data_IF_530613256646
#
_entry.id   IF_530613256646
#
_cell.length_a   1.000
_cell.length_b   1.000
_cell.length_c   1.000
_cell.angle_alpha   90.00
_cell.angle_beta   90.00
_cell.angle_gamma   90.00
#
_symmetry.space_group_name_H-M   'P 1'
#
loop_
_entity.id
_entity.type
_entity.pdbx_description
1 polymer ?
#
# COMPACT_ATOMS: atom_id res chain seq x y z
N UNK A 1 23.16 -15.53 -27.59
CA UNK A 1 23.55 -16.39 -26.14
C UNK A 1 24.54 -17.52 -26.87
N UNK A 2 25.84 -18.08 -26.29
CA UNK A 2 26.31 -18.98 -26.86
C UNK A 2 27.39 -19.20 -25.60
N UNK A 3 27.61 -20.65 -25.56
CA UNK A 3 28.24 -21.33 -24.31
C UNK A 3 29.72 -20.86 -24.52
N UNK A 4 30.19 -20.00 -25.33
CA UNK A 4 31.35 -19.02 -25.35
C UNK A 4 31.12 -17.57 -25.05
N UNK A 5 29.77 -17.14 -25.09
CA UNK A 5 29.14 -15.81 -24.86
C UNK A 5 28.05 -16.01 -24.19
N UNK A 6 27.80 -16.30 -22.97
CA UNK A 6 26.57 -16.30 -22.31
C UNK A 6 25.94 -15.05 -22.02
N UNK A 7 24.60 -15.09 -21.98
CA UNK A 7 23.78 -14.01 -21.68
C UNK A 7 24.02 -13.84 -20.00
N UNK A 8 24.74 -12.91 -19.60
CA UNK A 8 24.48 -13.02 -18.15
C UNK A 8 23.15 -12.10 -17.78
N UNK A 9 22.75 -12.31 -16.67
CA UNK A 9 21.36 -11.44 -15.92
C UNK A 9 21.77 -11.09 -14.55
N UNK A 10 21.59 -10.13 -13.96
CA UNK A 10 21.51 -10.11 -12.82
C UNK A 10 20.04 -9.18 -12.79
N UNK A 11 19.42 -9.98 -11.27
CA UNK A 11 17.56 -10.00 -10.38
C UNK A 11 17.89 -9.37 -9.27
N UNK A 12 17.54 -8.16 -9.28
CA UNK A 12 17.48 -7.21 -7.94
C UNK A 12 16.02 -6.85 -7.68
N UNK A 13 15.79 -7.43 -6.53
CA UNK A 13 14.47 -7.35 -6.00
C UNK A 13 14.54 -5.94 -5.29
N UNK A 14 13.45 -5.23 -6.01
CA UNK A 14 13.38 -3.79 -5.75
C UNK A 14 12.31 -3.87 -4.15
N UNK A 15 12.98 -3.42 -3.06
CA UNK A 15 12.43 -3.01 -1.37
C UNK A 15 11.26 -2.31 -1.39
N UNK A 16 10.10 -2.38 -1.12
CA UNK A 16 8.97 -1.45 -1.46
C UNK A 16 9.50 -0.20 -0.67
N UNK A 17 10.09 -0.33 0.63
CA UNK A 17 10.46 0.83 1.56
C UNK A 17 10.61 1.87 1.36
N UNK A 18 12.06 0.88 0.75
CA UNK A 18 13.47 2.00 0.32
C UNK A 18 13.14 2.92 -0.93
N UNK A 19 12.27 2.03 -1.83
CA UNK A 19 11.58 2.97 -3.03
C UNK A 19 10.30 4.06 -2.88
N UNK A 20 9.68 3.90 -2.12
CA UNK A 20 9.13 4.35 -1.68
C UNK A 20 9.31 5.82 -0.67
N UNK A 21 10.70 5.76 0.10
CA UNK A 21 11.15 6.61 0.67
C UNK A 21 11.88 7.92 0.04
N UNK A 22 12.32 7.04 -1.01
CA UNK A 22 13.03 8.17 -2.06
C UNK A 22 12.56 8.48 -3.47
N UNK A 23 11.60 8.22 -3.69
CA UNK A 23 10.31 8.91 -4.45
C UNK A 23 9.58 9.40 -3.50
N UNK A 24 9.35 9.83 -2.54
CA UNK A 24 9.04 11.04 -1.60
C UNK A 24 9.67 11.80 -1.32
N UNK A 25 11.68 11.66 -1.34
CA UNK A 25 12.58 12.39 -0.91
C UNK A 25 12.48 13.49 -2.28
N UNK A 26 12.73 12.61 -3.75
CA UNK A 26 12.88 13.47 -4.59
C UNK A 26 11.66 14.36 -4.93
N UNK A 27 10.48 14.24 -4.72
CA UNK A 27 9.27 15.10 -4.96
C UNK A 27 9.51 16.08 -3.50
N UNK A 28 10.10 15.82 -2.55
CA UNK A 28 10.31 17.18 -1.81
C UNK A 28 11.35 18.05 -2.15
N UNK A 29 12.15 17.87 -2.95
CA UNK A 29 13.74 18.03 -3.13
C UNK A 29 13.38 18.79 -4.54
N UNK A 30 12.94 18.51 -5.33
CA UNK A 30 12.27 18.49 -6.58
C UNK A 30 11.24 19.92 -6.87
N UNK A 31 10.79 19.86 -5.67
CA UNK A 31 9.59 20.48 -6.08
C UNK A 31 8.35 19.71 -6.17
N UNK A 32 7.10 19.96 -6.88
CA UNK A 32 5.92 19.34 -6.79
C UNK A 32 6.38 18.25 -8.05
N UNK A 33 6.61 17.08 -8.19
CA UNK A 33 7.11 16.46 -9.66
C UNK A 33 6.48 16.29 -10.43
N UNK A 34 6.02 17.22 -11.58
CA UNK A 34 5.09 16.74 -12.46
C UNK A 34 4.66 15.02 -12.53
N UNK A 35 3.77 15.79 -12.43
CA UNK A 35 2.13 14.66 -12.01
C UNK A 35 2.44 13.87 -13.37
N UNK A 36 2.24 12.45 -13.10
CA UNK A 36 2.78 11.25 -13.95
C UNK A 36 1.53 11.55 -15.31
N UNK A 37 1.88 11.11 -16.15
CA UNK A 37 1.68 11.39 -17.53
C UNK A 37 0.43 10.52 -17.07
N UNK A 38 -0.70 10.66 -17.94
CA UNK A 38 -2.31 10.22 -17.81
C UNK A 38 -2.18 8.90 -18.87
N UNK A 39 -1.50 8.16 -18.59
CA UNK A 39 -0.94 7.23 -19.83
C UNK A 39 -1.60 6.22 -18.55
N UNK A 40 -1.99 4.61 -20.00
CA UNK A 40 -2.21 3.51 -19.28
C UNK A 40 -1.06 2.76 -18.63
N UNK A 41 -1.61 2.09 -16.86
CA UNK A 41 -0.90 1.52 -16.34
C UNK A 41 -0.09 0.73 -16.61
N UNK A 42 1.36 0.30 -16.99
CA UNK A 42 1.66 -1.35 -17.51
C UNK A 42 1.02 -2.44 -16.46
N UNK A 43 0.47 -3.13 -16.61
CA UNK A 43 0.14 -4.52 -15.78
C UNK A 43 0.98 -5.46 -16.05
N UNK A 44 2.15 -5.18 -15.45
CA UNK A 44 3.60 -6.48 -15.11
C UNK A 44 4.79 -6.62 -15.42
N UNK A 45 4.72 -5.78 -16.80
CA UNK A 45 6.20 -5.53 -16.92
C UNK A 45 6.71 -4.35 -17.69
N UNK A 46 7.54 -3.62 -16.98
CA UNK A 46 8.20 -2.24 -18.16
C UNK A 46 9.52 -2.39 -18.67
N UNK A 47 9.76 -2.34 -19.65
CA UNK A 47 11.38 -2.38 -19.99
C UNK A 47 11.55 -0.22 -20.57
N UNK A 48 12.77 -0.41 -19.82
CA UNK A 48 13.51 0.53 -19.99
C UNK A 48 15.25 0.65 -20.29
N UNK A 49 15.38 1.26 -20.81
CA UNK A 49 17.01 1.61 -21.42
C UNK A 49 17.96 1.41 -20.29
N UNK A 50 19.13 1.23 -19.67
CA UNK A 50 20.25 1.39 -19.24
C UNK A 50 20.77 2.66 -19.79
N UNK A 51 20.47 3.79 -18.53
CA UNK A 51 21.62 4.46 -18.70
C UNK A 51 22.78 4.66 -18.24
N UNK A 52 23.76 5.68 -18.27
CA UNK A 52 25.04 5.88 -17.50
C UNK A 52 24.84 5.50 -15.66
N UNK A 53 24.25 6.72 -15.25
CA UNK A 53 23.43 6.04 -13.74
C UNK A 53 23.46 5.16 -12.96
N UNK A 54 22.19 4.43 -14.04
CA UNK A 54 21.74 3.00 -13.59
C UNK A 54 22.93 1.83 -13.80
N UNK A 55 24.07 2.13 -15.08
CA UNK A 55 25.30 1.59 -15.20
C UNK A 55 25.75 1.51 -14.34
N UNK A 56 26.49 2.60 -13.41
CA UNK A 56 27.13 2.91 -12.52
C UNK A 56 26.89 2.52 -11.01
N UNK A 57 25.55 2.84 -10.88
CA UNK A 57 25.24 2.24 -9.62
C UNK A 57 25.45 0.88 -9.53
N UNK A 58 25.02 -0.13 -10.43
CA UNK A 58 24.55 -1.46 -10.86
C UNK A 58 25.97 -1.79 -10.82
N UNK A 59 27.29 -1.15 -11.05
CA UNK A 59 28.35 -2.05 -11.08
C UNK A 59 28.99 -1.84 -10.03
N UNK A 60 28.93 -0.74 -9.10
CA UNK A 60 29.61 -0.37 -7.53
C UNK A 60 28.95 -1.40 -6.72
N UNK A 61 27.25 -1.70 -7.20
CA UNK A 61 27.07 -2.89 -6.36
C UNK A 61 27.62 -3.81 -6.25
N UNK A 62 27.78 -4.65 -7.63
CA UNK A 62 27.73 -6.08 -7.84
C UNK A 62 29.50 -6.02 -7.51
N UNK A 63 30.22 -5.13 -7.57
CA UNK A 63 31.65 -5.02 -7.10
C UNK A 63 32.19 -5.24 -5.83
N UNK A 64 30.91 -4.68 -4.67
CA UNK A 64 30.74 -5.31 -3.28
C UNK A 64 30.72 -6.64 -3.08
N UNK A 65 30.43 -7.85 -3.88
CA UNK A 65 30.61 -9.14 -4.22
C UNK A 65 32.23 -9.91 -3.65
N UNK A 66 32.97 -8.98 -3.59
CA UNK A 66 34.34 -9.03 -3.85
C UNK A 66 34.87 -9.21 -2.09
N UNK A 67 34.26 -8.67 -1.27
CA UNK A 67 34.51 -7.89 0.22
C UNK A 67 33.20 -7.62 1.10
N UNK A 68 33.24 -9.32 1.85
CA UNK A 68 32.46 -8.94 3.19
C UNK A 68 32.08 -8.31 3.58
N UNK A 69 33.36 -7.44 4.21
CA UNK A 69 32.67 -6.20 5.05
C UNK A 69 32.33 -5.00 4.24
N UNK A 70 32.90 -4.86 2.92
CA UNK A 70 32.53 -3.90 2.36
C UNK A 70 30.75 -3.76 1.57
N UNK A 71 30.65 -5.36 1.53
CA UNK A 71 29.07 -5.96 1.83
C UNK A 71 28.72 -5.32 3.20
N UNK A 72 29.13 -5.50 4.11
CA UNK A 72 27.84 -5.43 5.26
C UNK A 72 28.17 -3.42 5.83
N UNK A 73 29.18 -2.85 5.23
CA UNK A 73 29.09 -1.44 5.48
C UNK A 73 28.34 -0.87 4.48
N UNK A 74 28.43 -1.19 3.04
CA UNK A 74 28.30 -0.15 2.33
C UNK A 74 27.12 -1.03 1.49
N UNK A 75 26.89 -1.92 1.87
CA UNK A 75 25.59 -2.82 0.42
C UNK A 75 24.02 -1.97 0.61
N UNK A 76 23.49 -1.43 1.97
CA UNK A 76 22.21 -0.76 2.14
C UNK A 76 22.50 0.78 1.55
N UNK A 77 23.91 1.12 1.26
CA UNK A 77 23.89 2.30 0.90
C UNK A 77 24.12 2.18 -0.95
N UNK A 78 24.87 1.18 -1.30
CA UNK A 78 24.73 1.22 -3.08
C UNK A 78 23.30 0.74 -3.51
N UNK A 79 22.63 -0.07 -2.67
CA UNK A 79 21.23 -0.27 -2.64
C UNK A 79 20.44 0.51 -3.05
N UNK A 80 20.28 1.56 -2.10
CA UNK A 80 19.87 2.78 -1.95
C UNK A 80 20.36 4.07 -2.97
N UNK A 81 21.55 3.75 -3.18
CA UNK A 81 21.91 4.94 -4.82
C UNK A 81 21.83 3.74 -6.54
N UNK A 82 21.46 2.67 -6.01
CA UNK A 82 20.61 1.90 -7.69
C UNK A 82 19.40 2.22 -7.32
N UNK A 83 18.75 2.17 -6.45
CA UNK A 83 17.40 2.18 -6.66
C UNK A 83 16.65 3.89 -6.89
N UNK A 84 17.50 4.99 -6.42
CA UNK A 84 17.12 6.63 -6.82
C UNK A 84 17.64 6.22 -8.19
N UNK A 85 18.91 5.92 -9.12
CA UNK A 85 19.52 5.87 -10.22
C UNK A 85 18.19 5.63 -11.20
N UNK A 86 17.22 4.12 -10.90
CA UNK A 86 16.04 3.85 -11.35
C UNK A 86 14.88 4.65 -11.23
N UNK A 87 15.06 5.48 -10.25
CA UNK A 87 13.65 6.46 -10.06
C UNK A 87 13.63 7.35 -10.62
N UNK A 88 15.38 8.40 -11.22
CA UNK A 88 15.76 9.08 -11.49
C UNK A 88 15.90 8.94 -13.69
N UNK A 89 16.09 7.73 -13.97
CA UNK A 89 15.84 7.62 -14.72
C UNK A 89 15.20 6.84 -15.99
N UNK A 90 14.37 6.14 -16.88
CA UNK A 90 13.52 6.17 -17.99
C UNK A 90 12.67 5.15 -17.03
N UNK A 91 12.79 4.27 -16.86
CA UNK A 91 12.49 3.20 -15.59
C UNK A 91 11.76 4.24 -14.31
N UNK A 92 12.07 5.28 -14.30
CA UNK A 92 11.50 6.28 -13.12
C UNK A 92 9.97 6.27 -12.67
N UNK A 93 9.34 6.56 -13.99
CA UNK A 93 7.61 6.94 -14.18
C UNK A 93 6.92 5.42 -14.13
N UNK A 94 7.23 4.30 -14.61
CA UNK A 94 6.89 3.24 -13.99
C UNK A 94 6.97 2.92 -12.67
N UNK A 95 8.49 2.82 -11.90
CA UNK A 95 8.58 2.73 -10.89
C UNK A 95 8.00 3.75 -9.80
N UNK A 96 7.95 5.12 -10.09
CA UNK A 96 6.84 6.06 -9.46
C UNK A 96 5.96 5.87 -9.26
N UNK A 97 5.19 5.44 -10.40
CA UNK A 97 3.84 4.92 -10.59
C UNK A 97 3.79 3.65 -9.27
N UNK A 98 4.51 2.73 -9.69
CA UNK A 98 4.76 1.72 -8.67
C UNK A 98 4.70 1.54 -7.21
N UNK A 99 5.75 2.23 -7.24
CA UNK A 99 5.58 2.96 -5.31
C UNK A 99 5.76 4.37 -5.19
N UNK A 100 5.35 5.06 -5.72
CA UNK A 100 5.05 6.32 -5.25
C UNK A 100 3.50 6.71 -5.13
N UNK A 101 3.15 8.02 -5.11
CA UNK A 101 2.02 8.62 -4.87
C UNK A 101 0.78 8.34 -5.53
N UNK A 102 -0.14 7.06 -4.94
CA UNK A 102 -1.61 6.60 -5.12
C UNK A 102 -1.44 5.27 -4.73
N UNK A 103 -0.27 4.11 -4.39
CA UNK A 103 -0.15 3.09 -4.12
C UNK A 103 0.03 3.00 -2.25
N UNK A 104 -0.06 3.90 -1.64
CA UNK A 104 0.46 3.80 0.19
C UNK A 104 -0.93 3.53 0.63
N UNK A 105 -1.81 4.48 -0.01
CA UNK A 105 -3.19 4.67 1.03
C UNK A 105 -3.74 3.18 -0.06
N UNK A 106 -3.80 2.76 -0.88
CA UNK A 106 -3.95 1.11 -1.26
C UNK A 106 -3.53 0.24 -0.47
N UNK A 107 -1.94 0.21 0.18
CA UNK A 107 -1.40 -0.49 0.86
C UNK A 107 -1.81 -0.80 2.25
N UNK A 108 -2.24 0.69 2.57
CA UNK A 108 -2.57 1.38 4.02
C UNK A 108 -4.10 0.36 4.56
N UNK A 109 -5.18 0.47 2.70
CA UNK A 109 -6.18 0.38 2.98
C UNK A 109 -5.99 -1.45 3.23
N UNK A 110 -5.21 -2.06 1.89
CA UNK A 110 -5.10 -3.64 2.29
C UNK A 110 -4.96 -3.84 3.79
N UNK A 111 -3.57 -3.19 4.28
CA UNK A 111 -3.63 -4.07 5.99
C UNK A 111 -4.73 -3.92 6.53
N UNK A 112 -5.43 -2.57 6.72
CA UNK A 112 -7.07 -2.51 7.36
C UNK A 112 -7.50 -3.87 7.46
N UNK A 113 -7.88 -4.20 5.99
CA UNK A 113 -8.77 -4.78 5.58
C UNK A 113 -8.52 -6.35 5.83
N UNK A 114 -7.18 -7.09 6.09
CA UNK A 114 -7.01 -7.78 6.52
C UNK A 114 -6.74 -8.21 8.08
N UNK A 115 -7.01 -7.28 8.66
CA UNK A 115 -7.01 -6.95 10.07
C UNK A 115 -8.10 -6.14 10.62
N UNK A 116 -9.63 -6.10 9.76
CA UNK A 116 -10.95 -5.75 10.56
C UNK A 116 -11.24 -6.05 11.86
N UNK A 117 -10.62 -7.10 12.30
CA UNK A 117 -11.12 -7.82 13.66
C UNK A 117 -10.28 -7.34 14.71
N UNK A 118 -9.12 -7.04 14.31
CA UNK A 118 -8.03 -5.97 15.22
C UNK A 118 -8.15 -4.85 15.28
N UNK A 119 -7.65 -4.16 16.54
CA UNK A 119 -7.43 -2.98 16.70
C UNK A 119 -6.65 -2.18 15.95
N UNK A 120 -6.77 -1.52 14.44
CA UNK A 120 -5.72 -0.86 13.99
C UNK A 120 -5.85 0.74 14.07
N UNK A 121 -5.12 1.33 14.39
CA UNK A 121 -4.72 2.88 14.93
C UNK A 121 -4.34 3.48 13.36
N UNK A 122 -4.40 4.62 13.33
CA UNK A 122 -4.00 5.20 12.10
C UNK A 122 -2.73 5.69 12.37
N UNK A 123 -1.58 6.00 13.81
CA UNK A 123 -0.83 5.61 13.64
C UNK A 123 0.12 4.35 12.76
N UNK A 124 -0.26 3.14 12.90
CA UNK A 124 -0.04 2.22 11.97
C UNK A 124 -0.50 1.95 10.69
N UNK A 125 -1.28 2.77 10.55
CA UNK A 125 -1.87 2.89 8.52
C UNK A 125 -1.20 3.54 8.14
N UNK A 126 -0.51 4.75 8.80
CA UNK A 126 0.42 6.08 8.70
C UNK A 126 1.61 5.55 8.25
N UNK A 127 2.39 4.51 9.54
CA UNK A 127 3.53 3.94 9.25
C UNK A 127 3.77 3.08 8.64
N UNK A 128 2.60 1.64 8.02
CA UNK A 128 2.78 1.27 7.25
C UNK A 128 2.93 2.08 5.38
N UNK A 129 2.25 3.05 5.83
CA UNK A 129 2.31 3.79 4.20
C UNK A 129 3.63 4.58 4.22
N UNK A 130 4.61 4.64 5.27
CA UNK A 130 5.86 5.50 5.02
C UNK A 130 5.38 6.85 5.51
N UNK A 131 4.38 7.41 6.74
CA UNK A 131 3.79 8.23 6.05
C UNK A 131 3.45 9.23 7.67
N UNK A 132 3.97 10.48 7.99
CA UNK A 132 3.58 10.99 9.36
C UNK A 132 2.16 11.56 9.22
N UNK A 133 1.23 11.18 10.43
CA UNK A 133 0.09 10.99 10.66
C UNK A 133 -0.87 12.18 9.96
N UNK A 134 -0.18 13.55 10.15
CA UNK A 134 -0.55 14.52 9.13
C UNK A 134 -1.18 14.25 7.81
N UNK A 135 0.36 13.48 7.06
CA UNK A 135 0.33 13.89 5.70
C UNK A 135 -0.27 12.86 5.30
N UNK A 136 -0.73 11.40 5.72
CA UNK A 136 -1.26 10.45 5.93
C UNK A 136 -2.67 10.78 5.96
N UNK A 137 -3.34 11.62 6.65
CA UNK A 137 -4.31 12.10 6.88
C UNK A 137 -5.13 12.87 5.85
N UNK A 138 -4.49 13.83 5.10
CA UNK A 138 -4.05 14.45 3.57
C UNK A 138 -4.82 13.37 2.87
N UNK A 139 -3.87 13.20 2.47
CA UNK A 139 -3.18 12.03 1.30
C UNK A 139 -4.91 10.83 1.18
N UNK A 140 -5.07 10.62 2.46
CA UNK A 140 -6.05 9.03 2.33
C UNK A 140 -7.18 9.92 2.01
N UNK A 141 -7.62 11.64 2.41
CA UNK A 141 -9.01 11.85 2.18
C UNK A 141 -9.03 11.90 0.72
N UNK A 142 -7.80 12.55 0.13
CA UNK A 142 -7.69 13.19 -1.04
C UNK A 142 -7.91 11.72 -2.29
N UNK A 143 -7.68 10.54 -1.95
CA UNK A 143 -7.53 9.54 -2.21
C UNK A 143 -9.03 8.41 -2.39
N UNK A 144 -9.89 8.99 -0.97
CA UNK A 144 -11.15 8.24 -0.78
C UNK A 144 -11.64 8.99 -0.26
N UNK A 145 -11.68 10.13 -0.38
CA UNK A 145 -13.05 11.56 -0.50
C UNK A 145 -13.23 11.16 1.38
N UNK A 146 -12.56 10.11 1.92
CA UNK A 146 -13.25 10.14 3.58
C UNK A 146 -11.74 9.90 4.48
N UNK A 147 -11.85 11.03 5.66
CA UNK A 147 -11.37 10.80 6.58
C UNK A 147 -10.83 9.14 7.04
N UNK A 148 -9.60 8.77 7.56
CA UNK A 148 -8.84 7.04 7.79
C UNK A 148 -10.55 7.18 9.04
N UNK A 149 -10.16 7.64 9.84
CA UNK A 149 -10.94 6.95 10.74
C UNK A 149 -12.91 6.67 10.37
N UNK A 150 -13.31 7.38 9.51
CA UNK A 150 -14.43 7.30 8.78
C UNK A 150 -14.84 6.26 8.08
N UNK A 151 -13.45 5.78 7.32
CA UNK A 151 -13.33 4.86 6.58
C UNK A 151 -12.85 3.49 7.38
N UNK A 152 -12.43 3.29 8.02
CA UNK A 152 -12.14 2.40 8.82
C UNK A 152 -13.12 2.10 9.67
N UNK A 153 -14.22 3.03 10.64
CA UNK A 153 -15.66 2.65 10.35
C UNK A 153 -16.64 2.15 9.55
N UNK A 154 -16.70 2.49 8.29
CA UNK A 154 -17.39 2.30 7.45
C UNK A 154 -17.29 0.62 6.73
N UNK A 155 -15.54 0.54 6.94
CA UNK A 155 -15.21 -1.27 6.49
C UNK A 155 -15.51 -2.29 7.23
N UNK A 156 -15.66 -1.59 8.60
CA UNK A 156 -16.13 -2.30 9.88
C UNK A 156 -17.84 -2.48 9.73
N UNK A 157 -18.41 -1.70 9.98
CA UNK A 157 -19.63 -1.84 9.74
C UNK A 157 -20.34 -2.32 8.44
N UNK A 158 -20.19 -2.10 7.09
CA UNK A 158 -20.01 -3.45 6.28
C UNK A 158 -19.51 -5.28 6.42
N UNK A 159 -18.33 -5.13 6.57
CA UNK A 159 -18.19 -6.21 7.49
C UNK A 159 -18.88 -7.42 8.19
N UNK A 160 -19.43 -6.21 9.53
CA UNK A 160 -20.66 -6.66 10.41
C UNK A 160 -21.83 -6.95 9.31
N UNK A 161 -22.33 -6.06 8.52
CA UNK A 161 -23.17 -5.97 7.95
C UNK A 161 -23.59 -7.47 6.91
N UNK A 162 -22.36 -7.71 6.41
CA UNK A 162 -22.47 -9.04 6.05
C UNK A 162 -22.65 -10.19 6.53
N UNK A 163 -21.44 -10.30 7.83
CA UNK A 163 -21.46 -11.47 8.82
C UNK A 163 -23.19 -11.90 8.90
N UNK A 164 -23.95 -10.31 9.31
CA UNK A 164 -25.57 -10.32 9.87
C UNK A 164 -26.53 -11.10 8.54
N UNK A 165 -26.33 -10.83 7.55
CA UNK A 165 -26.56 -11.10 6.71
C UNK A 165 -26.63 -12.91 6.23
N UNK A 166 -25.34 -13.42 6.75
CA UNK A 166 -24.93 -14.51 7.15
C UNK A 166 -25.54 -15.35 8.12
N UNK A 167 -26.56 -15.05 8.95
CA UNK A 167 -27.34 -15.24 10.24
C UNK A 167 -26.32 -15.04 11.33
N UNK A 168 -25.24 -14.38 11.10
CA UNK A 168 -24.30 -14.18 12.64
C UNK A 168 -25.06 -13.18 13.46
N UNK A 169 -25.25 -13.26 14.63
CA UNK A 169 -25.89 -12.52 15.59
C UNK A 169 -25.47 -11.51 15.64
N UNK A 170 -26.51 -10.26 15.60
CA UNK A 170 -25.69 -9.08 15.74
C UNK A 170 -24.93 -8.14 16.78
N UNK A 171 -24.59 -8.98 17.84
CA UNK A 171 -24.33 -8.88 19.23
C UNK A 171 -22.74 -9.40 18.69
N UNK A 172 -22.64 -10.49 18.26
CA UNK A 172 -21.50 -11.35 17.69
C UNK A 172 -20.98 -10.86 16.77
N UNK A 173 -21.79 -10.13 15.82
CA UNK A 173 -20.97 -9.35 14.41
C UNK A 173 -20.18 -8.20 14.91
N UNK A 174 -21.13 -7.43 16.19
CA UNK A 174 -20.57 -6.04 16.51
C UNK A 174 -19.22 -6.17 17.08
N UNK A 175 -19.43 -7.33 17.75
CA UNK A 175 -17.49 -7.98 18.39
C UNK A 175 -16.56 -7.80 17.73
N UNK A 176 -16.53 -8.98 16.92
CA UNK A 176 -16.08 -9.74 15.57
C UNK A 176 -15.45 -8.36 14.70
N UNK A 177 -16.18 -7.11 15.05
CA UNK A 177 -15.75 -6.08 14.20
C UNK A 177 -15.07 -4.86 15.02
N UNK A 178 -14.57 -5.49 16.58
CA UNK A 178 -13.99 -4.44 17.26
C UNK A 178 -14.69 -3.91 17.88
N UNK A 179 -16.29 -3.33 17.79
CA UNK A 179 -17.30 -2.68 19.02
C UNK A 179 -17.63 -3.21 20.27
N UNK A 180 -16.71 -2.83 21.75
CA UNK A 180 -17.15 -2.88 22.92
C UNK A 180 -18.65 -2.99 23.40
N UNK A 181 -19.58 -2.07 22.32
CA UNK A 181 -21.37 -2.00 22.92
C UNK A 181 -21.65 -2.30 21.76
N UNK A 182 -22.84 -2.87 21.72
CA UNK A 182 -23.44 -3.34 21.06
C UNK A 182 -24.72 -1.78 20.77
N UNK A 183 -24.91 -0.71 21.75
CA UNK A 183 -25.42 0.17 21.90
C UNK A 183 -24.86 1.22 21.00
N UNK A 184 -23.45 1.16 20.74
CA UNK A 184 -22.81 2.34 20.11
C UNK A 184 -22.44 1.50 18.61
N UNK A 185 -22.29 0.51 18.65
CA UNK A 185 -22.60 -0.44 17.30
C UNK A 185 -23.63 0.25 15.95
N UNK A 186 -25.11 -0.23 16.86
CA UNK A 186 -26.49 -0.37 16.61
C UNK A 186 -26.35 1.24 15.83
N UNK A 187 -26.02 2.23 17.19
CA UNK A 187 -26.09 3.77 16.49
C UNK A 187 -25.21 4.27 15.11
N UNK A 188 -24.55 3.91 15.55
CA UNK A 188 -23.24 4.16 14.05
C UNK A 188 -24.29 3.23 12.85
N UNK A 189 -24.28 1.77 13.06
CA UNK A 189 -24.80 1.32 11.91
C UNK A 189 -26.18 2.01 11.22
N UNK A 190 -27.08 2.17 11.79
CA UNK A 190 -28.28 2.85 12.13
C UNK A 190 -27.73 4.13 11.12
N UNK A 191 -26.95 5.08 11.51
CA UNK A 191 -26.27 6.28 11.21
C UNK A 191 -25.61 5.67 9.50
N UNK A 192 -25.74 4.89 9.31
CA UNK A 192 -24.69 3.96 7.56
C UNK A 192 -25.92 3.62 7.33
N UNK A 193 -26.58 3.15 7.36
CA UNK A 193 -27.64 1.94 6.77
C UNK A 193 -29.04 2.54 6.87
N UNK A 194 -29.34 3.76 7.31
CA UNK A 194 -31.00 3.93 7.66
C UNK A 194 -31.40 3.63 8.57
N UNK A 195 -31.18 2.17 9.20
CA UNK A 195 -32.12 1.54 9.89
C UNK A 195 -31.38 0.63 10.75
N UNK A 196 -32.04 0.40 11.59
CA UNK A 196 -30.87 -1.13 12.58
C UNK A 196 -30.66 -2.33 12.35
N UNK A 197 -29.02 -2.89 12.59
CA UNK A 197 -29.04 -4.22 12.22
C UNK A 197 -30.31 -5.08 11.85
N UNK A 198 -30.94 -5.00 13.25
CA UNK A 198 -32.10 -6.55 12.89
C UNK A 198 -32.94 -5.93 11.51
N UNK A 199 -32.93 -5.02 11.49
CA UNK A 199 -34.18 -4.08 10.19
C UNK A 199 -33.47 -4.72 9.02
N UNK A 200 -32.26 -4.32 8.84
CA UNK A 200 -31.25 -4.73 8.73
C UNK A 200 -30.93 -5.86 7.63
N UNK A 201 -31.10 -6.70 8.32
CA UNK A 201 -30.96 -8.54 8.46
C UNK A 201 -32.43 -8.70 7.61
N UNK A 202 -33.54 -8.51 8.13
CA UNK A 202 -34.44 -9.25 7.49
C UNK A 202 -35.24 -8.57 6.06
N UNK A 203 -34.21 -7.41 5.65
CA UNK A 203 -34.62 -6.50 4.37
C UNK A 203 -33.14 -7.06 3.15
N UNK A 204 -32.30 -7.89 4.20
CA UNK A 204 -31.13 -7.87 3.18
C UNK A 204 -30.70 -9.85 3.64
N UNK A 205 -31.24 -10.56 3.34
CA UNK A 205 -31.01 -12.04 3.40
C UNK A 205 -30.09 -12.46 2.06
N UNK A 206 -28.56 -13.10 2.35
CA UNK A 206 -27.45 -13.47 1.81
C UNK A 206 -28.47 -14.24 0.45
N UNK A 207 -28.33 -14.38 -0.59
CA UNK A 207 -28.56 -15.32 -1.73
C UNK A 207 -27.98 -16.79 -1.08
N UNK A 208 -28.68 -17.86 -1.23
CA UNK A 208 -28.61 -19.21 -0.95
C UNK A 208 -27.09 -19.92 -1.86
N UNK A 209 -26.25 -19.93 -1.24
CA UNK A 209 -25.38 -20.77 -1.84
C UNK A 209 -23.46 -19.93 -1.74
N UNK A 210 -23.66 -19.12 -0.81
CA UNK A 210 -22.45 -18.78 -0.65
C UNK A 210 -21.71 -18.31 1.15
N UNK A 211 -22.42 -19.27 1.62
CA UNK A 211 -22.25 -19.73 3.53
C UNK A 211 -21.26 -20.72 3.12
#
# INVERSE_FOLDING_TARGET
ASPDNPLLGVMVSLEPRMMTELALAMESAAGAIRKPGGGPIPQGLALARWDDAFTEALLRLLQLGESPVDMAVLGQGRLRELFYAILKGEAGEAARRAFGVGNEIARAIQYLSARLDEPVTIEEMAAQAGMSRAVFHRRFRQATTMSPIQFVKSMRLNNAAMKIAGGVPVSKAAWDVGYASSSQFSREFRRMFGQSPRQWSRANPLPAGLA
#
